data_IF_801863535161
#
_entry.id   IF_801863535161
#
_cell.length_a   1.000
_cell.length_b   1.000
_cell.length_c   1.000
_cell.angle_alpha   90.00
_cell.angle_beta   90.00
_cell.angle_gamma   90.00
#
_symmetry.space_group_name_H-M   'P 1'
#
loop_
_entity.id
_entity.type
_entity.pdbx_description
1 polymer ?
#
# COMPACT_ATOMS: atom_id res chain seq x y z
N UNK A 1 2.12 1.65 31.78
CA UNK A 1 2.66 1.28 30.33
C UNK A 1 1.70 2.57 29.56
N UNK A 2 2.54 3.67 29.15
CA UNK A 2 1.90 4.74 28.46
C UNK A 2 0.98 4.46 26.96
N UNK A 3 0.02 3.55 26.70
CA UNK A 3 -0.39 3.45 25.59
C UNK A 3 -0.38 4.29 24.57
N UNK A 4 0.89 4.25 23.38
CA UNK A 4 1.16 5.26 22.56
C UNK A 4 -0.34 5.54 21.17
N UNK A 5 -0.70 6.46 21.12
CA UNK A 5 -1.73 6.90 20.33
C UNK A 5 -1.30 6.20 19.09
N UNK A 6 -2.13 6.01 18.05
CA UNK A 6 -1.97 5.68 16.83
C UNK A 6 -1.64 7.34 15.95
N UNK A 7 -2.01 8.20 16.26
CA UNK A 7 -1.50 9.69 16.06
C UNK A 7 0.19 9.55 16.15
N UNK A 8 0.77 9.38 17.56
CA UNK A 8 1.80 9.35 18.22
C UNK A 8 2.66 8.43 17.21
N UNK A 9 2.50 6.74 17.10
CA UNK A 9 3.22 6.15 16.19
C UNK A 9 3.49 6.40 14.59
N UNK A 10 2.35 7.13 13.99
CA UNK A 10 1.97 7.78 12.75
C UNK A 10 3.51 8.64 12.52
N UNK A 11 3.76 9.54 13.55
CA UNK A 11 4.62 10.85 13.59
C UNK A 11 6.05 10.11 13.78
N UNK A 12 5.87 9.29 14.70
CA UNK A 12 7.38 8.44 15.07
C UNK A 12 7.70 7.95 13.80
N UNK A 13 7.21 6.50 13.13
CA UNK A 13 7.12 5.97 12.16
C UNK A 13 7.62 6.63 10.69
N UNK A 14 6.44 7.91 10.32
CA UNK A 14 6.78 8.45 9.30
C UNK A 14 8.19 9.12 9.15
N UNK A 15 8.60 9.55 10.33
CA UNK A 15 10.40 10.23 10.42
C UNK A 15 11.26 9.39 10.64
N UNK A 16 10.90 7.59 10.99
CA UNK A 16 12.12 6.98 10.28
C UNK A 16 12.25 6.99 8.88
N UNK A 17 11.01 6.44 8.28
CA UNK A 17 10.75 6.39 6.84
C UNK A 17 11.29 7.39 5.94
N UNK A 18 10.74 8.75 6.49
CA UNK A 18 11.57 10.33 6.12
C UNK A 18 12.81 10.54 6.03
N UNK A 19 13.58 9.76 7.08
CA UNK A 19 14.62 9.92 6.55
C UNK A 19 15.86 8.88 6.20
N UNK A 20 14.71 7.83 5.53
CA UNK A 20 15.89 6.97 4.76
C UNK A 20 16.19 8.07 3.68
N UNK A 21 17.87 8.02 3.13
CA UNK A 21 18.44 7.95 1.99
C UNK A 21 17.87 7.87 0.77
N UNK A 22 17.57 8.45 -0.35
CA UNK A 22 17.13 8.02 -1.71
C UNK A 22 18.07 6.90 -2.28
N UNK A 23 19.38 6.26 -1.35
CA UNK A 23 20.18 5.02 -1.88
C UNK A 23 19.55 4.17 -1.47
N UNK A 24 19.61 4.15 0.33
CA UNK A 24 18.68 3.30 0.92
C UNK A 24 17.14 3.03 0.33
N UNK A 25 16.76 4.29 0.16
CA UNK A 25 14.84 3.99 -0.30
C UNK A 25 14.94 2.88 -1.84
N UNK A 26 16.08 2.94 -2.60
CA UNK A 26 16.31 2.52 -4.06
C UNK A 26 16.36 1.06 -3.27
N UNK A 27 17.32 0.66 -2.42
CA UNK A 27 18.31 -0.29 -2.38
C UNK A 27 16.89 -1.53 -1.67
N UNK A 28 16.48 -1.26 -0.69
CA UNK A 28 15.31 -1.59 -0.01
C UNK A 28 14.52 -1.75 -0.53
N UNK A 29 14.00 -0.78 -2.04
CA UNK A 29 12.55 -1.40 -2.52
C UNK A 29 13.39 -2.32 -3.67
N UNK A 30 13.96 -2.82 -4.02
CA UNK A 30 14.67 -3.47 -4.86
C UNK A 30 14.38 -4.76 -4.87
N UNK A 31 15.15 -5.06 -3.14
CA UNK A 31 14.29 -6.52 -2.58
C UNK A 31 13.64 -6.42 -2.27
N UNK A 32 12.88 -5.37 -1.87
CA UNK A 32 10.99 -6.02 -1.59
C UNK A 32 10.14 -6.23 -3.21
N UNK A 33 10.78 -5.51 -3.89
CA UNK A 33 10.49 -5.73 -5.55
C UNK A 33 10.72 -7.30 -5.42
N UNK A 34 12.08 -8.09 -5.25
CA UNK A 34 12.34 -8.79 -5.82
C UNK A 34 11.64 -10.47 -4.88
N UNK A 35 11.75 -9.83 -3.66
CA UNK A 35 10.53 -10.98 -2.54
C UNK A 35 9.03 -11.01 -3.22
N UNK A 36 8.55 -9.94 -3.88
CA UNK A 36 7.33 -9.83 -4.02
C UNK A 36 7.07 -10.31 -5.68
N UNK A 37 8.10 -10.65 -6.38
CA UNK A 37 8.45 -11.35 -7.77
C UNK A 37 8.09 -12.88 -7.66
N UNK A 38 8.68 -13.27 -6.52
CA UNK A 38 8.79 -14.94 -5.47
C UNK A 38 7.21 -14.92 -5.20
N UNK A 39 6.18 -14.14 -4.98
CA UNK A 39 4.91 -14.64 -4.48
C UNK A 39 4.02 -15.38 -5.95
N UNK A 40 3.11 -16.35 -5.45
CA UNK A 40 2.88 -17.24 -6.10
C UNK A 40 1.38 -16.28 -6.98
N UNK A 41 1.28 -15.93 -6.06
CA UNK A 41 -0.45 -14.62 -6.01
C UNK A 41 0.16 -13.94 -6.71
N UNK A 42 1.61 -13.22 -6.60
CA UNK A 42 1.90 -11.92 -7.88
C UNK A 42 2.41 -12.22 -8.97
N UNK A 43 2.34 -13.47 -8.83
CA UNK A 43 3.37 -13.90 -10.45
C UNK A 43 1.84 -14.46 -11.51
N UNK A 44 0.90 -14.60 -10.52
CA UNK A 44 -0.13 -15.15 -11.29
C UNK A 44 -1.84 -14.20 -11.63
N UNK A 45 -0.87 -13.12 -10.51
CA UNK A 45 -2.07 -11.48 -10.87
C UNK A 45 -1.93 -11.01 -12.61
N UNK A 46 -2.74 -10.56 -12.93
CA UNK A 46 -2.48 -9.70 -14.29
C UNK A 46 -3.35 -8.08 -13.98
N UNK A 47 -4.07 -7.88 -12.75
CA UNK A 47 -4.82 -6.90 -12.93
C UNK A 47 -3.96 -6.43 -11.45
N UNK A 48 -3.57 -5.43 -11.29
CA UNK A 48 -2.72 -5.31 -9.72
C UNK A 48 -3.40 -3.26 -9.75
N UNK A 49 -3.71 -3.61 -8.91
CA UNK A 49 -4.23 -1.86 -7.58
C UNK A 49 -2.78 -1.86 -7.69
N UNK A 50 -1.73 -0.59 -7.57
CA UNK A 50 -1.02 -0.10 -6.98
C UNK A 50 -0.94 1.21 -6.78
N UNK A 51 0.13 1.91 -6.40
CA UNK A 51 0.12 3.57 -5.83
C UNK A 51 1.33 4.06 -6.80
N UNK A 52 1.24 5.10 -6.38
CA UNK A 52 2.34 6.43 -6.81
C UNK A 52 3.28 6.54 -5.79
N UNK A 53 4.22 5.94 -5.38
CA UNK A 53 5.38 5.94 -3.96
C UNK A 53 5.37 7.57 -4.04
N UNK A 54 5.02 7.77 -2.68
CA UNK A 54 5.61 9.70 -2.05
C UNK A 54 6.26 9.20 -0.86
N UNK A 55 7.26 10.53 -0.65
CA UNK A 55 8.11 10.57 0.85
C UNK A 55 8.46 8.96 1.15
N UNK A 56 9.47 8.42 0.08
CA UNK A 56 10.37 7.62 0.89
C UNK A 56 9.27 6.17 0.66
N UNK A 57 8.22 6.28 0.11
CA UNK A 57 7.74 4.75 0.41
C UNK A 57 7.99 3.92 -0.41
N UNK A 58 7.92 2.54 -0.51
CA UNK A 58 8.92 1.30 -1.35
C UNK A 58 8.57 2.01 -2.79
N UNK A 59 9.31 1.86 -3.76
CA UNK A 59 8.77 2.41 -5.02
C UNK A 59 8.71 0.75 -5.66
N UNK A 60 7.73 0.93 -6.36
CA UNK A 60 7.02 -0.56 -7.09
C UNK A 60 7.52 -0.48 -8.36
N UNK A 61 8.21 -1.22 -9.25
CA UNK A 61 8.52 -1.75 -10.33
C UNK A 61 7.59 -2.68 -10.87
N UNK A 62 6.52 -2.45 -12.52
CA UNK A 62 6.25 -2.42 -13.11
C UNK A 62 7.07 -3.70 -13.93
N UNK A 63 5.49 -4.62 -14.31
CA UNK A 63 6.38 -5.84 -14.45
C UNK A 63 5.56 -6.49 -16.09
N UNK A 64 6.14 -6.32 -17.02
CA UNK A 64 5.72 -6.61 -18.32
C UNK A 64 4.71 -7.74 -19.10
N UNK A 65 3.82 -7.38 -18.98
CA UNK A 65 2.71 -8.48 -19.56
C UNK A 65 1.45 -8.24 -18.17
N UNK A 66 1.54 -7.47 -17.17
CA UNK A 66 0.52 -6.74 -16.14
C UNK A 66 0.47 -5.54 -15.79
N UNK A 67 -1.11 -5.61 -15.73
CA UNK A 67 -1.77 -4.12 -15.89
C UNK A 67 -1.85 -3.57 -14.30
N UNK A 68 -1.26 -2.14 -14.57
CA UNK A 68 -1.60 -1.72 -13.30
C UNK A 68 -2.73 -0.23 -13.44
N UNK A 69 -3.24 -0.51 -12.12
CA UNK A 69 -4.31 1.22 -11.77
C UNK A 69 -3.79 1.55 -10.38
N UNK A 70 -4.03 2.75 -10.63
CA UNK A 70 -3.43 3.72 -9.68
C UNK A 70 -4.84 4.40 -8.88
N UNK A 71 -4.49 4.46 -7.86
CA UNK A 71 -5.48 5.64 -7.29
C UNK A 71 -6.09 6.83 -7.24
N UNK A 72 -7.32 7.01 -7.62
CA UNK A 72 -7.71 8.32 -7.47
C UNK A 72 -8.75 8.71 -6.41
N UNK A 73 -8.48 9.73 -5.70
CA UNK A 73 -9.91 10.51 -4.43
C UNK A 73 -10.83 10.43 -5.23
N UNK A 74 -11.36 9.83 -4.44
CA UNK A 74 -13.02 10.14 -4.84
C UNK A 74 -14.09 10.22 -3.19
N UNK A 75 -14.59 11.38 -3.10
CA UNK A 75 -14.65 11.82 -1.46
C UNK A 75 -14.44 10.87 -0.33
N UNK A 76 -14.63 10.02 -0.01
CA UNK A 76 -13.33 9.33 1.06
C UNK A 76 -12.94 8.13 0.63
N UNK A 77 -13.27 7.55 -0.37
CA UNK A 77 -12.62 6.18 -1.02
C UNK A 77 -11.33 6.53 -2.14
N UNK A 78 -10.68 5.33 -2.41
CA UNK A 78 -9.96 5.56 -3.27
C UNK A 78 -10.47 4.45 -4.74
N UNK A 79 -11.03 5.33 -6.11
CA UNK A 79 -11.27 5.06 -6.96
C UNK A 79 -9.89 4.27 -7.88
N UNK A 80 -9.69 3.44 -8.86
CA UNK A 80 -8.23 2.76 -9.35
C UNK A 80 -8.68 2.73 -10.68
N UNK A 81 -7.64 3.51 -11.98
CA UNK A 81 -7.72 4.30 -13.19
C UNK A 81 -6.36 2.78 -13.33
N UNK A 82 -6.60 3.31 -14.94
CA UNK A 82 -5.54 2.60 -15.26
C UNK A 82 -4.36 3.58 -15.52
N UNK A 83 -3.07 3.31 -16.31
CA UNK A 83 -2.21 4.46 -16.09
C UNK A 83 -2.14 5.10 -17.47
N UNK A 84 -1.54 6.12 -17.28
CA UNK A 84 -1.87 7.38 -18.02
C UNK A 84 -0.62 8.06 -18.28
N UNK A 85 -0.46 8.39 -19.36
CA UNK A 85 0.70 10.03 -19.30
C UNK A 85 0.16 11.13 -18.97
N UNK A 86 -1.05 10.85 -18.48
CA UNK A 86 -1.30 12.31 -18.07
C UNK A 86 -1.65 12.56 -17.21
N UNK A 87 -1.48 13.33 -16.47
CA UNK A 87 -1.63 13.19 -14.48
C UNK A 87 -2.30 14.79 -14.01
N UNK A 88 -2.76 14.19 -12.99
CA UNK A 88 -3.30 15.37 -11.90
C UNK A 88 -2.51 15.22 -10.93
N UNK A 89 -2.60 16.34 -9.95
CA UNK A 89 -1.99 16.49 -8.51
C UNK A 89 -3.48 16.76 -7.63
N UNK A 90 -3.83 15.63 -6.35
CA UNK A 90 -4.92 16.12 -5.84
C UNK A 90 -4.65 17.34 -4.99
N UNK A 91 -5.51 17.57 -3.82
CA UNK A 91 -5.42 18.51 -2.63
C UNK A 91 -4.28 18.28 -1.54
N UNK A 92 -3.84 16.51 -1.28
CA UNK A 92 -2.32 16.54 -1.05
C UNK A 92 -0.83 16.53 -1.68
N UNK A 93 -1.17 16.89 -2.95
CA UNK A 93 0.11 16.71 -4.31
C UNK A 93 0.58 15.31 -4.42
N UNK A 94 -0.73 14.44 -4.48
CA UNK A 94 -0.26 13.26 -4.93
C UNK A 94 -0.80 12.80 -6.29
N UNK A 95 -0.13 12.15 -7.42
CA UNK A 95 -0.13 11.83 -8.65
C UNK A 95 -1.52 11.43 -9.04
N UNK A 96 -2.37 11.48 -9.80
CA UNK A 96 -3.65 10.89 -9.91
C UNK A 96 -3.92 10.50 -11.77
N UNK A 97 -3.84 9.90 -12.08
CA UNK A 97 -4.09 9.70 -13.66
C UNK A 97 -5.20 10.48 -14.22
N UNK A 98 -4.88 10.91 -15.09
CA UNK A 98 -6.22 11.93 -15.96
C UNK A 98 -6.15 11.27 -17.27
N UNK A 99 -7.80 11.29 -17.26
CA UNK A 99 -8.19 10.49 -19.15
C UNK A 99 -7.69 9.22 -19.24
N UNK A 100 -8.40 8.14 -18.05
CA UNK A 100 -7.95 6.65 -18.02
C UNK A 100 -9.24 6.06 -17.64
N UNK A 101 -9.26 4.52 -17.78
CA UNK A 101 -10.22 4.04 -17.49
C UNK A 101 -10.35 3.56 -16.07
N UNK A 102 -11.27 3.57 -15.53
CA UNK A 102 -11.88 3.27 -14.17
C UNK A 102 -11.74 1.43 -13.77
N UNK A 103 -11.51 1.02 -13.21
CA UNK A 103 -11.04 -0.17 -13.09
C UNK A 103 -12.00 -0.24 -12.28
N UNK A 104 -12.98 -1.75 -12.28
CA UNK A 104 -13.74 -2.33 -11.15
C UNK A 104 -13.26 -2.70 -10.03
N UNK A 105 -13.06 -2.66 -8.98
CA UNK A 105 -12.57 -3.33 -7.52
C UNK A 105 -12.64 -4.55 -7.91
N UNK A 106 -13.51 -5.44 -8.47
CA UNK A 106 -13.79 -6.58 -8.08
C UNK A 106 -12.92 -7.39 -9.10
N UNK A 107 -12.58 -7.02 -10.29
CA UNK A 107 -11.56 -7.20 -11.12
C UNK A 107 -9.85 -7.17 -11.22
N UNK A 108 -10.01 -6.45 -10.09
CA UNK A 108 -8.16 -6.68 -9.31
C UNK A 108 -7.84 -7.75 -8.87
N UNK A 109 -7.02 -8.26 -8.96
CA UNK A 109 -6.61 -9.60 -8.61
C UNK A 109 -6.14 -9.92 -7.44
N UNK A 110 -4.80 -8.00 -7.14
CA UNK A 110 -4.27 -7.79 -6.06
C UNK A 110 -4.20 -6.22 -5.93
N UNK A 111 -4.38 -5.78 -4.68
CA UNK A 111 -3.69 -4.64 -4.28
C UNK A 111 -2.73 -4.34 -3.75
N UNK A 112 -1.28 -3.93 -4.03
CA UNK A 112 -0.13 -3.44 -3.36
C UNK A 112 -0.23 -1.84 -2.96
N UNK A 113 -0.29 -2.07 -1.51
CA UNK A 113 -0.92 -1.16 -0.57
C UNK A 113 0.16 -0.42 0.13
N UNK A 114 0.30 1.14 0.55
CA UNK A 114 1.43 1.68 1.31
C UNK A 114 1.29 1.41 2.35
N UNK A 115 1.92 2.34 3.07
CA UNK A 115 2.06 1.95 4.57
C UNK A 115 2.95 2.65 5.47
N UNK A 116 2.95 3.33 6.60
CA UNK A 116 3.50 3.98 7.25
C UNK A 116 4.81 3.08 8.48
N UNK A 117 3.57 2.33 9.00
CA UNK A 117 3.85 1.74 10.23
C UNK A 117 3.11 0.28 9.98
N UNK A 118 3.61 -0.53 10.15
CA UNK A 118 3.03 -2.18 10.33
C UNK A 118 3.20 -3.05 11.69
N UNK A 119 2.16 -4.18 11.98
CA UNK A 119 2.32 -4.65 13.05
C UNK A 119 2.17 -6.48 12.54
N UNK A 120 2.77 -7.30 13.78
CA UNK A 120 2.57 -8.54 13.59
C UNK A 120 1.44 -9.48 13.07
N UNK A 121 -0.18 -8.71 13.42
CA UNK A 121 -1.13 -8.92 12.93
C UNK A 121 -1.85 -8.67 12.01
N UNK A 122 -0.51 -7.71 11.03
CA UNK A 122 -0.77 -7.41 9.58
C UNK A 122 -1.70 -5.94 9.05
N UNK A 123 -1.87 -5.15 10.39
CA UNK A 123 -2.79 -4.28 10.49
C UNK A 123 -1.60 -2.59 10.08
N UNK A 124 -1.58 -1.77 9.21
CA UNK A 124 -1.33 -1.02 9.03
C UNK A 124 -1.25 0.59 9.29
N UNK A 125 -0.23 1.70 9.48
CA UNK A 125 -0.75 2.80 10.08
C UNK A 125 -0.67 3.49 8.05
N UNK A 126 -1.51 4.19 8.05
CA UNK A 126 -1.22 4.82 6.82
C UNK A 126 -1.58 6.71 7.39
N UNK A 127 -1.95 7.40 6.21
CA UNK A 127 -1.41 9.25 6.95
C UNK A 127 -2.60 9.80 7.61
N UNK A 128 -3.80 8.98 7.06
CA UNK A 128 -4.67 8.90 8.56
C UNK A 128 -5.62 9.35 7.74
N UNK A 129 -6.04 9.56 6.12
CA UNK A 129 -6.98 10.03 5.79
C UNK A 129 -8.64 8.69 5.51
N UNK A 130 -7.85 6.99 5.92
CA UNK A 130 -8.54 6.34 6.18
C UNK A 130 -9.22 5.67 4.39
N UNK A 131 -8.83 6.13 3.74
CA UNK A 131 -9.02 5.87 1.87
C UNK A 131 -9.37 4.28 2.30
N UNK A 132 -8.33 4.13 2.00
CA UNK A 132 -7.95 2.13 2.07
C UNK A 132 -8.63 1.23 2.64
N UNK A 133 -8.82 1.67 3.94
CA UNK A 133 -9.38 1.26 4.76
C UNK A 133 -11.15 1.10 4.63
N UNK A 134 -11.69 2.43 3.95
CA UNK A 134 -13.28 2.93 3.69
C UNK A 134 -13.01 1.85 1.95
N UNK A 135 -12.47 2.05 1.11
CA UNK A 135 -12.08 1.29 -0.02
C UNK A 135 -12.21 -0.31 0.43
N UNK A 136 -11.53 -1.19 1.09
CA UNK A 136 -11.70 -2.29 1.34
C UNK A 136 -12.54 -3.14 2.11
N UNK A 137 -13.22 -1.92 2.91
CA UNK A 137 -14.14 -2.33 3.65
C UNK A 137 -15.80 -3.19 3.19
N UNK A 138 -15.47 -2.90 1.83
CA UNK A 138 -16.46 -3.48 0.82
C UNK A 138 -16.04 -5.33 1.07
N UNK A 139 -14.46 -5.81 1.03
CA UNK A 139 -14.09 -6.92 0.43
C UNK A 139 -14.42 -7.41 1.85
N UNK A 140 -14.56 -7.30 3.14
CA UNK A 140 -14.82 -8.04 4.42
C UNK A 140 -15.66 -9.34 4.42
N UNK A 141 -15.32 -9.97 4.65
CA UNK A 141 -16.44 -11.07 4.44
C UNK A 141 -16.30 -12.01 3.36
N UNK A 142 -16.20 -11.43 1.86
CA UNK A 142 -16.37 -12.24 0.88
C UNK A 142 -15.21 -13.11 0.62
N UNK A 143 -15.72 -14.29 0.30
CA UNK A 143 -15.26 -15.33 -0.17
C UNK A 143 -13.96 -15.16 -1.21
N UNK A 144 -14.72 -14.58 -2.16
CA UNK A 144 -13.61 -14.14 -3.47
C UNK A 144 -13.44 -12.44 -3.22
N UNK A 145 -12.20 -11.89 -3.29
CA UNK A 145 -12.08 -10.63 -2.82
C UNK A 145 -10.42 -10.62 -3.72
N UNK A 146 -10.10 -9.62 -3.92
CA UNK A 146 -8.48 -9.17 -4.72
C UNK A 146 -8.00 -9.27 -3.25
N UNK A 147 -6.69 -9.82 -3.58
CA UNK A 147 -5.94 -9.72 -2.30
C UNK A 147 -5.23 -8.55 -2.04
N UNK A 148 -4.90 -8.14 -0.89
CA UNK A 148 -4.18 -6.80 0.15
C UNK A 148 -3.05 -7.15 0.65
N UNK A 149 -1.67 -7.06 0.09
CA UNK A 149 -0.41 -6.98 0.06
C UNK A 149 0.06 -5.76 0.35
N UNK A 150 0.91 -5.69 2.10
CA UNK A 150 1.21 -4.06 2.08
C UNK A 150 2.75 -4.51 1.67
N UNK A 151 3.44 -3.19 1.44
CA UNK A 151 4.82 -3.11 0.80
C UNK A 151 5.03 -1.72 2.06
N UNK A 152 6.30 -2.26 2.44
CA UNK A 152 7.20 -1.82 3.56
C UNK A 152 8.10 -2.09 3.59
N UNK A 153 9.12 -1.27 4.42
CA UNK A 153 10.88 -1.36 4.97
C UNK A 153 10.36 -2.55 6.35
N UNK A 154 11.37 -3.06 6.74
CA UNK A 154 10.89 -4.09 8.24
C UNK A 154 11.28 -3.31 8.92
N UNK A 155 12.07 -1.84 9.34
CA UNK A 155 12.10 -0.66 10.07
C UNK A 155 10.84 -0.26 10.41
N UNK A 156 9.99 -0.16 9.85
CA UNK A 156 8.41 0.09 9.95
C UNK A 156 7.98 -1.08 10.81
N UNK A 157 8.10 -1.90 11.44
CA UNK A 157 7.24 -2.96 12.31
C UNK A 157 7.44 -2.29 13.52
N UNK A 158 6.25 -2.25 13.85
CA UNK A 158 5.75 -1.72 15.56
C UNK A 158 5.65 -3.30 16.25
N UNK A 159 6.08 -3.13 17.49
CA UNK A 159 5.92 -4.27 18.71
C UNK A 159 4.28 -4.24 19.02
N UNK A 160 3.54 -2.89 18.85
CA UNK A 160 2.74 -1.93 19.32
C UNK A 160 0.90 -2.65 18.60
N UNK A 161 0.35 -2.89 19.26
CA UNK A 161 -1.56 -3.30 18.72
C UNK A 161 -1.82 -1.91 18.63
N UNK A 162 -2.41 -1.48 17.35
CA UNK A 162 -2.86 -0.09 17.58
C UNK A 162 -4.05 -0.18 16.58
N UNK A 163 -4.16 -1.34 15.91
CA UNK A 163 -5.45 -1.62 15.67
C UNK A 163 -7.37 -0.86 16.20
N UNK A 164 -8.34 -0.74 15.44
CA UNK A 164 -9.01 -0.71 15.66
C UNK A 164 -10.32 -1.01 15.17
N UNK A 165 -11.78 -1.40 14.89
CA UNK A 165 -12.94 -1.94 14.37
C UNK A 165 -12.81 -1.64 13.25
N UNK A 166 -12.65 -0.27 12.16
CA UNK A 166 -12.33 0.02 11.37
C UNK A 166 -10.90 0.34 10.23
N UNK A 167 -9.79 -0.80 10.72
CA UNK A 167 -8.84 -1.06 10.33
C UNK A 167 -8.64 -2.08 9.08
N UNK A 168 -8.54 -2.18 8.20
CA UNK A 168 -8.68 -3.84 7.29
C UNK A 168 -7.45 -4.49 7.49
N UNK A 169 -7.59 -5.08 8.14
CA UNK A 169 -6.01 -6.33 7.82
C UNK A 169 -5.70 -6.94 6.39
N UNK A 170 -4.70 -6.49 6.31
CA UNK A 170 -3.79 -6.97 5.26
C UNK A 170 -3.81 -8.31 4.80
N UNK A 171 -3.72 -9.03 3.76
CA UNK A 171 -3.31 -10.51 3.93
C UNK A 171 -1.85 -10.91 3.95
N UNK A 172 -1.02 -10.24 3.48
CA UNK A 172 0.51 -10.20 3.62
C UNK A 172 1.16 -8.55 3.62
N UNK A 173 2.12 -8.69 4.13
CA UNK A 173 3.56 -7.40 4.17
C UNK A 173 4.47 -7.88 3.84
N UNK A 174 5.23 -7.45 2.68
CA UNK A 174 6.20 -7.92 2.08
C UNK A 174 7.47 -6.66 2.79
N UNK A 175 8.27 -7.08 3.23
CA UNK A 175 9.56 -6.33 3.16
C UNK A 175 11.15 -6.69 2.19
N UNK A 176 11.98 -6.21 2.68
CA UNK A 176 13.56 -5.99 2.37
C UNK A 176 14.14 -8.01 3.30
N UNK A 177 13.68 -7.75 4.15
CA UNK A 177 13.66 -9.25 5.24
C UNK A 177 12.82 -10.43 4.66
N UNK A 178 11.89 -10.36 4.40
CA UNK A 178 10.73 -11.50 4.23
C UNK A 178 8.95 -10.95 3.68
N UNK A 179 8.39 -11.99 4.32
CA UNK A 179 6.95 -11.41 4.28
C UNK A 179 6.48 -12.16 5.57
N UNK A 180 5.85 -11.85 5.99
CA UNK A 180 4.70 -11.24 7.06
C UNK A 180 3.42 -11.60 6.43
N UNK A 181 2.56 -12.95 6.90
CA UNK A 181 1.74 -14.06 6.76
C UNK A 181 0.89 -13.66 7.92
#
# INVERSE_FOLDING_TARGET
MVQMSKVSLRKTYKQIREGLSSNKVRKLSALINKNLLQQSEYQGASNIGSYYSIKNEVIVNNVVGKKYFYPKISRNKLNFFSNSDTFTFNQFGIKEPANSEQMQLDNVDLFLVPLIAFNEKLFRIGYGGGFYDQTFANFLGRKKRPLLIGLGYDCLKSELNFQTQKDVRLDKIITEKGVYV
#
